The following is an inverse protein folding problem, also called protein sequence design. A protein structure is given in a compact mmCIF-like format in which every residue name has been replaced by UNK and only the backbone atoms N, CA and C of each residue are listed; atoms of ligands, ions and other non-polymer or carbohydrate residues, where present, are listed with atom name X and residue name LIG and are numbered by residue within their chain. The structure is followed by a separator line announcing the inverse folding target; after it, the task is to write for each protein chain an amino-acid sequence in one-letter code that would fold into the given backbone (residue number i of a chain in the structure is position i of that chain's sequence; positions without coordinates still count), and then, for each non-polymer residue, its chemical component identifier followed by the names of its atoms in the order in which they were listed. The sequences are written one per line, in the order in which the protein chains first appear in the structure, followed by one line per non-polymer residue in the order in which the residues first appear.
data_IF_083912053655
#
_entry.id   IF_083912053655
#
_cell.length_a   1.000
_cell.length_b   1.000
_cell.length_c   1.000
_cell.angle_alpha   90.00
_cell.angle_beta   90.00
_cell.angle_gamma   90.00
#
_symmetry.space_group_name_H-M   'P 1'
#
loop_
_entity.id
_entity.type
_entity.pdbx_description
1 polymer ?
#
# COMPACT_ATOMS: atom_id res chain seq x y z
N UNK A 1 -38.29 -54.53 -31.88
CA UNK A 1 -37.70 -54.50 -30.29
C UNK A 1 -36.77 -53.26 -30.60
N UNK A 2 -36.81 -51.86 -30.22
CA UNK A 2 -35.94 -50.99 -30.64
C UNK A 2 -35.57 -50.31 -29.12
N UNK A 3 -34.75 -50.52 -28.90
CA UNK A 3 -34.34 -50.12 -27.01
C UNK A 3 -33.80 -48.77 -27.41
N UNK A 4 -34.27 -47.66 -27.16
CA UNK A 4 -33.86 -46.04 -27.12
C UNK A 4 -32.98 -46.09 -26.24
N UNK A 5 -31.60 -45.28 -25.90
CA UNK A 5 -30.76 -45.40 -24.90
C UNK A 5 -30.86 -43.77 -24.68
N UNK A 6 -31.38 -43.17 -24.06
CA UNK A 6 -31.49 -41.73 -23.58
C UNK A 6 -29.94 -41.52 -23.17
N UNK A 7 -29.11 -40.99 -23.74
CA UNK A 7 -27.91 -40.31 -23.05
C UNK A 7 -27.95 -39.19 -22.57
N UNK A 8 -28.26 -38.89 -21.55
CA UNK A 8 -28.48 -37.30 -20.51
C UNK A 8 -27.18 -36.94 -20.67
N UNK A 9 -26.66 -35.72 -21.25
CA UNK A 9 -25.95 -34.98 -21.19
C UNK A 9 -26.26 -34.15 -20.14
N UNK A 10 -25.09 -34.39 -18.90
CA UNK A 10 -25.11 -33.73 -17.35
C UNK A 10 -24.62 -32.94 -18.26
N UNK A 11 -24.62 -31.40 -18.36
CA UNK A 11 -24.29 -30.03 -18.64
C UNK A 11 -23.62 -29.60 -17.06
N UNK A 12 -22.56 -29.94 -16.78
CA UNK A 12 -22.37 -29.42 -15.19
C UNK A 12 -21.62 -28.11 -15.61
N UNK A 13 -22.55 -27.14 -15.31
CA UNK A 13 -22.23 -25.27 -15.42
C UNK A 13 -21.53 -25.86 -14.11
N UNK A 14 -19.93 -25.26 -14.10
CA UNK A 14 -19.53 -25.05 -13.17
C UNK A 14 -19.62 -23.35 -13.14
N UNK A 15 -20.53 -22.72 -12.26
CA UNK A 15 -20.85 -21.87 -11.50
C UNK A 15 -19.15 -21.54 -10.75
N UNK A 16 -18.30 -20.84 -11.38
CA UNK A 16 -17.55 -20.30 -10.76
C UNK A 16 -17.90 -19.16 -10.15
N UNK A 17 -17.96 -19.35 -8.38
CA UNK A 17 -18.22 -18.36 -7.52
C UNK A 17 -17.75 -16.78 -7.92
N UNK A 18 -17.44 -15.97 -8.68
CA UNK A 18 -17.33 -15.27 -9.23
C UNK A 18 -16.96 -14.31 -7.81
N UNK A 19 -15.44 -14.62 -7.13
CA UNK A 19 -15.26 -13.66 -6.05
C UNK A 19 -15.69 -11.83 -6.13
N UNK A 20 -16.51 -11.69 -5.04
CA UNK A 20 -17.42 -10.41 -4.93
C UNK A 20 -16.34 -9.41 -5.36
N UNK A 21 -16.23 -8.57 -5.69
CA UNK A 21 -15.41 -7.29 -5.44
C UNK A 21 -15.42 -6.28 -4.39
N UNK A 22 -15.07 -5.79 -4.10
CA UNK A 22 -14.62 -4.72 -3.01
C UNK A 22 -14.20 -3.46 -3.18
N UNK A 23 -14.80 -2.56 -3.23
CA UNK A 23 -14.31 -1.25 -3.55
C UNK A 23 -13.21 -1.29 -2.81
N UNK A 24 -11.89 0.09 -3.20
CA UNK A 24 -10.72 0.49 -2.59
C UNK A 24 -10.88 1.75 -2.75
N UNK A 25 -10.19 2.02 -1.65
CA UNK A 25 -9.84 3.96 -1.21
C UNK A 25 -8.42 3.75 -1.35
N UNK A 26 -8.09 5.23 -2.07
CA UNK A 26 -6.53 5.54 -1.75
C UNK A 26 -6.32 6.02 -0.66
N UNK A 27 -5.80 6.03 0.18
CA UNK A 27 -5.25 7.32 1.59
C UNK A 27 -3.81 7.54 1.20
N UNK A 28 -4.08 8.69 0.81
CA UNK A 28 -2.63 9.32 0.48
C UNK A 28 -2.39 10.49 1.31
N UNK A 29 -1.43 10.81 1.87
CA UNK A 29 -1.06 12.28 2.63
C UNK A 29 0.21 12.67 1.54
N UNK A 30 0.23 12.71 0.14
CA UNK A 30 1.36 13.03 -0.36
C UNK A 30 0.95 13.12 -1.93
N UNK A 31 2.17 13.59 -2.54
CA UNK A 31 1.83 13.91 -4.03
C UNK A 31 2.23 12.19 -4.62
N UNK A 32 2.52 11.04 -4.40
CA UNK A 32 3.28 9.77 -5.36
C UNK A 32 2.42 9.19 -4.04
N UNK A 33 1.81 8.17 -4.27
CA UNK A 33 1.48 6.47 -3.67
C UNK A 33 0.33 6.69 -2.70
N UNK A 34 0.53 6.04 -1.55
CA UNK A 34 -0.73 6.04 -0.79
C UNK A 34 -0.90 4.65 -0.34
N UNK A 35 -2.18 4.69 0.95
CA UNK A 35 -2.19 3.16 1.09
C UNK A 35 -3.23 2.89 0.73
N UNK A 36 -3.32 1.15 0.24
CA UNK A 36 -4.67 0.84 0.09
C UNK A 36 -5.55 0.91 1.33
N UNK A 37 -6.80 1.54 1.45
CA UNK A 37 -7.70 1.78 2.44
C UNK A 37 -8.71 0.71 1.73
N UNK A 38 -9.59 0.02 3.31
CA UNK A 38 -10.99 -0.93 2.63
C UNK A 38 -11.83 -0.69 3.83
N UNK A 39 -13.03 -0.63 3.53
CA UNK A 39 -13.90 -0.97 4.89
C UNK A 39 -14.34 -2.46 5.31
N UNK A 40 -13.96 -2.71 6.03
CA UNK A 40 -14.44 -4.07 7.16
C UNK A 40 -15.44 -3.68 7.94
N UNK A 41 -16.23 -4.29 7.82
CA UNK A 41 -17.19 -5.45 8.56
C UNK A 41 -16.79 -5.28 9.99
N UNK A 42 -17.02 -5.36 11.26
CA UNK A 42 -16.63 -5.95 12.94
C UNK A 42 -17.96 -6.01 13.00
N UNK A 43 -18.50 -7.66 13.36
CA UNK A 43 -20.10 -7.22 14.33
C UNK A 43 -21.40 -6.12 13.31
N UNK A 44 -21.61 -5.81 13.86
CA UNK A 44 -22.57 -4.54 13.16
C UNK A 44 -21.80 -3.23 13.16
N UNK A 45 -20.69 -2.95 13.16
CA UNK A 45 -20.00 -2.16 12.78
C UNK A 45 -19.20 -1.72 11.68
N UNK A 46 -18.81 -0.92 10.68
CA UNK A 46 -17.88 -0.57 9.59
C UNK A 46 -17.08 0.23 10.72
N UNK A 47 -15.46 -0.30 9.73
CA UNK A 47 -14.07 -0.05 10.24
C UNK A 47 -13.21 0.76 8.98
N UNK A 48 -12.52 1.66 9.42
CA UNK A 48 -11.35 1.84 8.11
C UNK A 48 -9.90 1.04 8.31
N UNK A 49 -9.59 -0.19 7.30
CA UNK A 49 -8.61 -0.61 7.30
C UNK A 49 -7.64 -0.23 6.50
N UNK A 50 -5.82 -0.52 6.40
CA UNK A 50 -5.23 -0.53 5.38
C UNK A 50 -4.98 -1.98 5.22
N UNK A 51 -4.59 -2.28 4.02
CA UNK A 51 -4.45 -3.90 3.31
C UNK A 51 -2.31 -3.72 3.36
N UNK A 52 -2.07 -4.53 4.17
CA UNK A 52 -0.42 -4.55 4.24
C UNK A 52 -0.16 -5.99 4.08
N UNK A 53 0.79 -6.01 3.35
CA UNK A 53 1.88 -7.85 2.54
C UNK A 53 2.91 -7.37 3.92
N UNK A 54 3.24 -6.61 4.30
CA UNK A 54 4.43 -6.25 4.62
C UNK A 54 4.19 -6.70 6.49
N UNK A 55 3.05 -7.32 6.62
CA UNK A 55 2.75 -7.47 8.06
C UNK A 55 2.72 -8.63 8.28
N UNK A 56 2.94 -9.71 9.32
CA UNK A 56 3.03 -10.88 9.95
C UNK A 56 1.68 -10.84 10.73
N UNK A 57 1.02 -9.77 11.03
CA UNK A 57 -0.16 -9.78 12.01
C UNK A 57 -1.09 -8.66 11.46
N UNK A 58 -1.83 -9.19 12.41
CA UNK A 58 -3.26 -7.86 12.05
C UNK A 58 -2.91 -7.06 12.97
N UNK A 59 -3.05 -5.70 12.62
CA UNK A 59 -3.01 -4.42 14.26
C UNK A 59 -4.11 -3.64 14.38
N UNK A 60 -4.51 -3.69 15.41
CA UNK A 60 -5.61 -2.94 15.69
C UNK A 60 -5.21 -1.31 16.52
N UNK A 61 -6.18 -0.46 16.18
CA UNK A 61 -6.28 0.60 16.69
C UNK A 61 -6.71 0.78 18.17
N UNK A 62 -6.31 1.57 19.40
CA UNK A 62 -6.98 1.36 20.90
C UNK A 62 -8.83 1.94 20.82
N UNK A 63 -8.84 2.66 19.93
CA UNK A 63 -10.34 3.00 19.50
C UNK A 63 -11.31 2.09 18.87
N UNK A 64 -10.62 1.19 18.07
CA UNK A 64 -11.28 -0.42 18.03
C UNK A 64 -11.42 -0.87 18.89
N UNK A 65 -10.40 -1.49 19.49
CA UNK A 65 -10.45 -2.21 20.52
C UNK A 65 -11.16 -2.10 21.67
N UNK A 66 -11.14 -0.83 22.59
CA UNK A 66 -12.19 0.18 22.80
C UNK A 66 -14.00 -0.08 22.68
N UNK A 67 -14.23 0.11 21.40
CA UNK A 67 -15.40 0.16 21.18
C UNK A 67 -15.61 -1.10 20.95
N UNK A 68 -15.21 -2.13 20.25
CA UNK A 68 -15.28 -3.73 20.76
C UNK A 68 -15.35 -4.71 21.69
N UNK A 69 -14.69 -3.53 23.11
CA UNK A 69 -14.32 -4.19 24.49
C UNK A 69 -13.30 -5.45 24.72
N UNK A 70 -12.75 -5.33 23.56
CA UNK A 70 -11.18 -6.42 23.79
C UNK A 70 -10.84 -6.08 24.80
N UNK A 71 -10.63 -7.71 24.92
CA UNK A 71 -10.13 -7.77 26.32
C UNK A 71 -8.20 -7.89 25.59
N UNK A 72 -7.27 -7.38 26.80
CA UNK A 72 -5.99 -7.63 26.55
C UNK A 72 -5.16 -8.59 26.80
N UNK A 73 -4.60 -9.29 26.05
CA UNK A 73 -3.78 -10.25 25.95
C UNK A 73 -2.60 -9.72 26.59
N UNK A 74 -1.29 -10.61 26.26
CA UNK A 74 0.22 -10.49 26.58
C UNK A 74 0.83 -9.50 25.66
N UNK A 75 1.16 -8.72 26.33
CA UNK A 75 2.02 -7.92 25.75
C UNK A 75 3.35 -8.09 24.87
N UNK A 76 3.50 -7.65 23.65
CA UNK A 76 4.34 -8.23 22.53
C UNK A 76 5.13 -7.00 22.12
N UNK A 77 6.55 -7.09 21.75
CA UNK A 77 6.88 -5.74 20.91
C UNK A 77 7.51 -6.43 19.40
N UNK A 78 7.07 -5.56 18.69
CA UNK A 78 7.35 -5.67 16.85
C UNK A 78 8.18 -4.77 16.45
N UNK A 79 9.06 -5.24 15.62
CA UNK A 79 10.23 -4.46 14.42
C UNK A 79 8.88 -3.99 13.78
N UNK A 80 9.45 -2.81 13.17
CA UNK A 80 8.79 -1.73 11.81
C UNK A 80 10.10 -0.90 11.45
N UNK A 81 9.52 -0.73 10.12
CA UNK A 81 9.92 0.20 9.88
C UNK A 81 10.52 1.81 10.08
N UNK A 82 9.36 1.89 10.88
CA UNK A 82 9.90 3.22 11.55
C UNK A 82 9.96 3.05 13.07
N UNK A 83 10.65 1.96 13.46
CA UNK A 83 11.55 1.57 14.41
C UNK A 83 10.68 0.54 15.85
N UNK A 84 10.63 0.18 16.48
CA UNK A 84 9.66 -1.04 17.47
C UNK A 84 8.90 -0.36 18.21
N UNK A 85 7.61 -1.21 18.08
CA UNK A 85 6.33 -0.81 18.39
C UNK A 85 5.80 -2.05 19.42
N UNK A 86 5.51 -1.61 20.46
CA UNK A 86 4.69 -2.49 21.65
C UNK A 86 3.61 -2.15 21.59
N UNK A 87 2.52 -3.47 21.89
CA UNK A 87 1.36 -3.99 21.93
C UNK A 87 0.72 -5.08 22.87
N UNK A 88 -0.17 -5.08 22.81
CA UNK A 88 -1.03 -6.06 23.58
C UNK A 88 -1.57 -7.19 22.63
N UNK A 89 -1.72 -8.37 22.84
CA UNK A 89 -2.44 -8.94 21.72
C UNK A 89 -3.77 -8.96 22.13
N UNK A 90 -4.67 -9.30 21.20
CA UNK A 90 -6.11 -8.90 21.28
C UNK A 90 -7.01 -10.18 20.36
N UNK A 91 -7.77 -10.71 20.93
CA UNK A 91 -9.07 -11.65 20.02
C UNK A 91 -9.79 -10.74 19.18
N UNK A 92 -9.85 -10.95 17.95
CA UNK A 92 -10.58 -9.94 17.04
C UNK A 92 -12.02 -10.78 17.03
N UNK A 93 -13.05 -9.98 16.68
CA UNK A 93 -14.23 -10.44 16.67
C UNK A 93 -14.34 -10.33 15.07
N UNK A 94 -15.73 -11.61 14.60
CA UNK A 94 -15.79 -11.86 13.35
C UNK A 94 -15.68 -10.24 12.40
N UNK A 95 -14.84 -10.64 11.62
CA UNK A 95 -14.52 -9.55 10.05
C UNK A 95 -14.61 -9.77 9.08
N UNK A 96 -15.81 -9.04 8.49
CA UNK A 96 -16.15 -9.06 7.00
C UNK A 96 -15.84 -8.12 5.95
N UNK A 97 -15.58 -8.50 4.72
CA UNK A 97 -15.11 -7.59 3.53
C UNK A 97 -15.61 -8.53 2.61
N UNK A 98 -16.92 -7.56 2.06
CA UNK A 98 -17.92 -8.46 1.04
C UNK A 98 -18.13 -9.56 1.67
N UNK A 99 -18.03 -10.77 0.38
CA UNK A 99 -18.50 -11.81 0.91
C UNK A 99 -17.59 -12.62 1.71
N UNK A 100 -16.17 -12.44 1.50
CA UNK A 100 -15.11 -13.05 2.72
C UNK A 100 -15.53 -13.01 4.43
N UNK A 101 -15.13 -13.82 4.65
CA UNK A 101 -15.58 -13.57 6.39
C UNK A 101 -14.57 -14.11 7.08
N UNK A 102 -13.51 -13.78 7.99
CA UNK A 102 -12.94 -13.93 8.74
C UNK A 102 -12.51 -14.13 10.37
N UNK A 103 -12.60 -15.36 10.78
CA UNK A 103 -13.47 -15.83 12.52
C UNK A 103 -12.16 -15.88 13.37
N UNK A 104 -12.20 -16.03 14.77
CA UNK A 104 -11.33 -16.70 15.47
C UNK A 104 -9.65 -15.92 15.04
N UNK A 105 -9.10 -14.84 14.71
CA UNK A 105 -7.74 -14.40 14.39
C UNK A 105 -7.96 -13.54 15.49
N UNK A 106 -6.42 -12.88 15.59
CA UNK A 106 -5.48 -12.00 16.82
C UNK A 106 -5.03 -10.99 15.93
N UNK A 107 -4.69 -10.12 16.69
CA UNK A 107 -4.24 -9.04 16.24
C UNK A 107 -3.67 -8.03 17.42
N UNK A 108 -2.47 -7.47 17.07
CA UNK A 108 -1.90 -6.65 18.38
C UNK A 108 -2.57 -5.28 18.15
N UNK A 109 -3.16 -4.74 19.43
CA UNK A 109 -3.45 -3.96 19.70
C UNK A 109 -2.36 -2.40 20.20
N UNK A 110 -2.24 -1.36 19.32
CA UNK A 110 -1.15 -0.63 19.65
C UNK A 110 -1.77 0.76 20.16
N UNK A 111 -1.18 1.43 20.72
CA UNK A 111 -2.12 2.78 21.39
C UNK A 111 -2.44 3.84 20.07
N UNK A 112 -1.89 4.12 19.35
CA UNK A 112 -1.37 4.71 18.20
C UNK A 112 -1.36 4.23 17.23
N UNK A 113 -1.72 4.05 15.65
CA UNK A 113 -1.51 3.69 14.76
C UNK A 113 -0.79 4.89 13.87
N UNK A 114 -0.74 5.80 14.15
CA UNK A 114 0.03 6.87 13.86
C UNK A 114 1.66 6.94 14.24
N UNK A 115 2.39 5.80 14.74
CA UNK A 115 3.67 4.94 15.29
C UNK A 115 4.15 4.11 14.02
N UNK A 116 3.25 3.56 13.11
CA UNK A 116 3.00 2.54 11.98
C UNK A 116 3.07 3.27 10.28
N UNK A 117 1.84 4.16 10.39
CA UNK A 117 1.34 5.12 9.22
C UNK A 117 1.47 6.28 9.29
N UNK A 118 2.18 6.72 10.29
CA UNK A 118 2.33 8.17 10.08
C UNK A 118 1.08 8.90 10.42
N UNK A 119 0.77 10.41 9.85
CA UNK A 119 -0.52 10.94 10.19
C UNK A 119 -1.84 10.21 9.38
N UNK A 120 -1.20 9.04 8.54
CA UNK A 120 -2.32 8.33 7.84
C UNK A 120 -2.70 7.12 9.09
N UNK A 121 -2.75 7.19 9.94
CA UNK A 121 -2.93 6.04 11.13
C UNK A 121 -4.36 7.28 11.36
N UNK A 122 -4.46 8.32 11.32
CA UNK A 122 -5.46 8.84 12.38
C UNK A 122 -6.84 8.02 11.76
N UNK A 123 -8.06 8.15 12.48
CA UNK A 123 -9.12 7.44 12.14
C UNK A 123 -8.97 5.90 11.40
N UNK A 124 -7.67 5.21 11.54
CA UNK A 124 -7.75 4.21 11.07
C UNK A 124 -8.13 3.16 11.90
N UNK A 125 -8.71 2.08 11.84
CA UNK A 125 -9.38 1.26 12.67
C UNK A 125 -7.96 0.12 12.93
N UNK A 126 -7.90 -0.28 11.73
CA UNK A 126 -6.78 -1.27 12.10
C UNK A 126 -5.92 -1.74 10.94
N UNK A 127 -4.92 -2.92 10.42
CA UNK A 127 -4.20 -2.97 9.38
C UNK A 127 -4.46 -4.29 9.53
N UNK A 128 -5.24 -4.83 7.93
CA UNK A 128 -4.99 -6.24 7.75
C UNK A 128 -3.90 -6.67 7.58
N UNK A 129 -3.41 -7.84 7.99
CA UNK A 129 -1.70 -8.45 7.58
C UNK A 129 -1.28 -9.98 6.75
N UNK A 130 -0.71 -10.31 6.94
CA UNK A 130 -0.60 -11.31 5.60
C UNK A 130 -1.69 -12.20 6.83
N UNK A 131 -1.98 -12.80 7.76
CA UNK A 131 -3.28 -13.25 8.13
C UNK A 131 -4.25 -13.96 7.08
N UNK A 132 -5.08 -12.26 6.75
CA UNK A 132 -5.87 -12.45 5.53
C UNK A 132 -5.75 -13.23 4.32
N UNK A 133 -4.62 -13.32 4.09
CA UNK A 133 -4.08 -14.42 2.89
C UNK A 133 -3.83 -15.86 3.26
N UNK A 134 -3.93 -15.98 4.16
CA UNK A 134 -3.61 -17.60 4.48
C UNK A 134 -5.13 -18.37 3.75
N UNK A 135 -5.10 -19.42 2.94
CA UNK A 135 -5.94 -20.02 2.26
C UNK A 135 -6.41 -19.25 1.68
N UNK A 136 -6.30 -18.06 0.54
CA UNK A 136 -6.54 -17.04 -0.01
C UNK A 136 -5.93 -16.50 -1.08
N UNK A 137 -6.41 -16.63 -2.48
CA UNK A 137 -5.86 -15.61 -3.06
C UNK A 137 -6.69 -14.26 -3.57
N UNK A 138 -5.21 -13.12 -3.34
CA UNK A 138 -6.06 -11.79 -3.48
C UNK A 138 -5.81 -11.48 -4.79
N UNK A 139 -7.15 -10.91 -5.41
CA UNK A 139 -7.21 -10.15 -6.54
C UNK A 139 -6.96 -8.71 -6.07
N UNK A 140 -6.14 -7.74 -6.42
CA UNK A 140 -5.88 -7.03 -5.82
C UNK A 140 -5.58 -5.93 -7.36
N UNK A 141 -6.85 -4.96 -7.71
CA UNK A 141 -6.82 -4.50 -8.82
C UNK A 141 -6.43 -2.95 -8.95
N UNK A 142 -5.16 -2.53 -8.83
CA UNK A 142 -5.14 -0.99 -8.43
C UNK A 142 -5.30 -0.47 -9.83
N UNK A 143 -5.68 -0.49 -11.12
CA UNK A 143 -6.27 0.02 -12.05
C UNK A 143 -7.94 0.34 -11.57
N UNK A 144 -8.51 -0.22 -11.34
CA UNK A 144 -9.77 -0.29 -11.25
C UNK A 144 -9.67 0.29 -9.31
N UNK A 145 -9.06 -0.26 -8.42
CA UNK A 145 -9.67 0.53 -7.32
C UNK A 145 -10.06 -0.80 -6.50
N UNK A 146 -10.07 -1.99 -6.74
CA UNK A 146 -10.92 -3.14 -6.27
C UNK A 146 -10.27 -4.34 -5.88
N UNK A 147 -10.57 -4.70 -4.57
CA UNK A 147 -10.16 -6.59 -3.99
C UNK A 147 -11.35 -7.23 -4.61
N UNK A 148 -10.73 -8.57 -5.03
CA UNK A 148 -11.41 -9.73 -4.77
C UNK A 148 -10.60 -10.43 -3.79
N UNK A 149 -11.32 -11.30 -3.03
CA UNK A 149 -10.59 -12.45 -2.15
C UNK A 149 -11.67 -13.93 -2.58
N UNK A 150 -10.77 -15.03 -2.60
CA UNK A 150 -11.15 -15.94 -2.58
C UNK A 150 -10.61 -17.29 -2.15
N UNK A 151 -11.39 -18.56 -2.26
CA UNK A 151 -9.71 -19.49 -1.66
C UNK A 151 -8.82 -19.73 -2.45
N UNK A 152 -7.91 -20.20 -2.33
CA UNK A 152 -6.54 -20.15 -2.61
C UNK A 152 -6.54 -21.82 -3.55
N UNK A 153 -6.23 -21.35 -4.88
CA UNK A 153 -6.05 -22.87 -5.85
C UNK A 153 -5.40 -23.53 -4.95
N UNK A 154 -6.15 -24.86 -5.05
CA UNK A 154 -5.45 -25.99 -4.31
C UNK A 154 -4.36 -26.58 -4.75
N UNK A 155 -3.94 -27.90 -4.66
CA UNK A 155 -2.60 -27.90 -5.29
C UNK A 155 -1.60 -27.86 -6.88
N UNK A 156 -2.62 -27.42 -7.74
CA UNK A 156 -2.29 -27.07 -8.73
C UNK A 156 -3.32 -25.77 -9.04
N UNK A 157 -2.20 -24.84 -8.96
CA UNK A 157 -2.48 -23.52 -9.46
C UNK A 157 -3.06 -23.03 -10.93
N UNK A 158 -4.09 -22.53 -11.38
CA UNK A 158 -4.45 -22.40 -12.92
C UNK A 158 -3.17 -21.74 -13.20
N UNK A 159 -3.07 -21.90 -14.70
CA UNK A 159 -2.62 -20.72 -15.48
C UNK A 159 -3.07 -19.39 -15.30
N UNK A 160 -1.87 -18.26 -15.34
CA UNK A 160 -2.30 -16.90 -15.21
C UNK A 160 -3.06 -16.54 -15.96
N UNK A 161 -4.22 -15.73 -15.73
CA UNK A 161 -4.97 -15.27 -17.20
C UNK A 161 -4.49 -14.67 -18.41
N UNK A 162 -5.30 -14.25 -19.35
CA UNK A 162 -4.75 -13.67 -20.25
C UNK A 162 -4.49 -12.13 -19.82
N UNK A 163 -3.09 -11.95 -19.99
CA UNK A 163 -2.85 -10.73 -20.08
C UNK A 163 -1.65 -10.30 -18.77
N UNK A 164 -1.24 -11.43 -18.21
CA UNK A 164 -1.05 -11.50 -17.25
C UNK A 164 0.34 -13.08 -17.11
N UNK A 165 1.54 -12.34 -16.49
CA UNK A 165 2.52 -13.64 -16.55
C UNK A 165 2.65 -13.92 -15.36
N UNK A 166 2.96 -15.34 -14.98
CA UNK A 166 3.61 -15.67 -13.73
C UNK A 166 4.76 -14.90 -12.71
N UNK A 167 4.74 -14.96 -11.82
CA UNK A 167 5.96 -14.39 -11.08
C UNK A 167 5.83 -15.27 -9.40
N UNK A 168 6.90 -15.96 -9.34
CA UNK A 168 7.15 -16.76 -8.28
C UNK A 168 7.85 -15.62 -7.04
N UNK A 169 7.34 -16.01 -6.01
CA UNK A 169 7.38 -15.34 -4.89
C UNK A 169 8.33 -16.16 -4.47
N UNK A 170 9.29 -15.43 -3.43
CA UNK A 170 9.97 -15.86 -2.20
C UNK A 170 9.32 -15.45 -1.62
N UNK A 171 10.07 -16.10 -0.02
CA UNK A 171 9.58 -15.41 1.31
C UNK A 171 10.38 -15.29 2.06
N UNK A 172 10.42 -14.29 3.41
CA UNK A 172 11.63 -14.34 4.34
C UNK A 172 10.83 -13.99 5.22
N UNK A 173 10.63 -14.59 6.35
CA UNK A 173 9.94 -14.89 7.74
C UNK A 173 9.09 -14.72 7.62
N UNK A 174 8.34 -14.95 6.42
CA UNK A 174 6.53 -15.54 6.40
C UNK A 174 6.18 -14.02 5.13
N UNK A 175 7.20 -13.63 4.96
CA UNK A 175 6.56 -12.10 4.47
C UNK A 175 7.18 -12.76 2.69
N UNK A 176 5.98 -11.87 1.88
CA UNK A 176 6.39 -12.55 0.35
C UNK A 176 7.78 -11.44 0.00
N UNK A 177 8.45 -12.09 -0.97
CA UNK A 177 9.68 -11.21 -1.61
C UNK A 177 9.42 -11.25 -3.52
N UNK A 178 9.80 -10.13 -3.69
CA UNK A 178 9.69 -10.60 -4.94
C UNK A 178 11.10 -10.16 -5.69
N UNK A 179 11.75 -10.71 -7.24
CA UNK A 179 12.65 -10.03 -7.57
C UNK A 179 12.52 -8.55 -8.38
N UNK A 180 13.30 -7.63 -8.14
CA UNK A 180 13.12 -6.47 -8.41
C UNK A 180 14.45 -6.41 -9.45
N UNK A 181 14.44 -5.64 -10.90
CA UNK A 181 15.33 -5.28 -11.22
C UNK A 181 15.35 -3.70 -11.51
N UNK A 182 16.56 -3.02 -10.75
CA UNK A 182 16.21 -1.38 -10.94
C UNK A 182 17.71 -0.78 -12.08
N UNK A 183 17.17 -0.19 -13.01
CA UNK A 183 18.19 0.55 -14.04
C UNK A 183 18.90 -0.75 -15.29
N UNK A 184 18.18 -1.88 -15.14
CA UNK A 184 19.10 -3.38 -15.68
C UNK A 184 20.30 -3.50 -15.06
N UNK A 185 20.18 -3.29 -13.30
CA UNK A 185 21.85 -3.56 -12.66
C UNK A 185 20.82 -5.32 -12.33
N UNK A 186 21.83 -5.68 -11.13
CA UNK A 186 21.80 -7.42 -10.73
C UNK A 186 20.20 -7.02 -9.98
N UNK A 187 19.36 -8.03 -10.04
CA UNK A 187 17.97 -8.66 -9.70
C UNK A 187 18.34 -8.02 -7.96
N UNK A 188 17.54 -7.54 -7.67
CA UNK A 188 17.44 -7.38 -6.01
C UNK A 188 15.82 -8.22 -5.64
N UNK A 189 15.90 -8.60 -4.41
CA UNK A 189 15.25 -9.03 -3.58
C UNK A 189 14.25 -8.00 -2.60
N UNK A 190 13.21 -7.30 -3.31
CA UNK A 190 12.60 -6.78 -2.38
C UNK A 190 10.87 -7.59 -1.53
N UNK A 191 10.72 -6.87 -0.14
CA UNK A 191 9.17 -7.37 0.00
C UNK A 191 8.48 -6.90 -0.62
N UNK A 192 7.33 -7.14 -0.82
CA UNK A 192 6.06 -7.30 -1.39
C UNK A 192 4.77 -6.44 -0.32
N UNK A 193 4.91 -5.56 -0.57
CA UNK A 193 4.89 -4.76 0.84
C UNK A 193 3.90 -3.12 0.71
N UNK A 194 2.58 -3.97 0.49
CA UNK A 194 0.99 -2.72 0.41
C UNK A 194 0.91 -1.94 1.66
N UNK A 195 1.49 -2.00 2.74
CA UNK A 195 1.73 -1.25 4.18
C UNK A 195 2.78 0.11 3.54
N UNK A 196 3.57 -0.10 2.68
CA UNK A 196 4.49 1.14 1.93
C UNK A 196 3.85 1.93 0.86
N UNK A 197 3.63 2.87 1.49
CA UNK A 197 3.43 3.77 0.09
C UNK A 197 4.52 4.60 -1.06
N UNK A 198 5.43 4.28 -0.86
CA UNK A 198 6.30 4.26 -1.77
C UNK A 198 6.20 3.41 -2.79
N UNK A 199 7.08 3.74 -3.69
CA UNK A 199 7.14 2.99 -5.15
C UNK A 199 8.58 1.62 -4.41
N UNK A 200 9.61 2.32 -4.31
CA UNK A 200 10.59 0.99 -3.99
C UNK A 200 11.56 2.15 -2.49
N UNK A 201 11.70 1.10 -1.68
CA UNK A 201 12.58 1.46 -0.64
C UNK A 201 13.99 0.92 -0.23
N UNK A 202 15.19 1.15 -0.46
CA UNK A 202 16.27 0.74 -0.48
C UNK A 202 16.65 0.80 0.95
N UNK A 203 16.71 -0.44 1.68
CA UNK A 203 17.24 0.08 3.38
C UNK A 203 18.62 -0.21 3.20
N UNK A 204 19.23 0.83 4.03
CA UNK A 204 20.78 0.68 4.37
C UNK A 204 20.79 0.88 5.65
N UNK A 205 22.34 0.84 5.93
CA UNK A 205 22.98 0.45 6.97
C UNK A 205 24.23 1.27 7.26
N UNK A 206 24.18 2.14 6.88
CA UNK A 206 25.23 3.73 7.12
C UNK A 206 25.80 3.79 8.50
N UNK A 207 26.94 4.41 8.55
CA UNK A 207 27.03 4.14 10.24
C UNK A 207 27.11 5.73 10.27
N UNK A 208 27.18 6.54 9.48
CA UNK A 208 26.76 8.46 9.50
C UNK A 208 25.31 8.47 10.39
N UNK A 209 25.02 9.35 11.70
CA UNK A 209 23.91 9.71 12.00
C UNK A 209 23.49 10.87 11.57
N UNK A 210 23.59 10.92 10.19
CA UNK A 210 22.90 12.05 9.06
C UNK A 210 22.51 11.91 7.78
N UNK A 211 21.14 11.10 7.76
CA UNK A 211 21.00 10.78 6.48
C UNK A 211 19.25 11.01 6.71
N UNK A 212 18.96 12.29 5.88
CA UNK A 212 17.80 12.59 5.18
C UNK A 212 17.59 11.52 4.05
N UNK A 213 16.57 10.50 4.53
CA UNK A 213 16.96 9.48 3.37
C UNK A 213 16.80 10.20 2.06
N UNK A 214 17.61 9.45 1.04
CA UNK A 214 18.15 9.82 -0.16
C UNK A 214 16.59 9.43 -0.89
N UNK A 215 16.50 10.47 -1.98
CA UNK A 215 15.41 10.48 -3.11
C UNK A 215 16.12 10.54 -4.36
N UNK A 216 15.60 9.10 -5.33
CA UNK A 216 15.99 9.29 -6.65
C UNK A 216 15.35 8.91 -7.27
N UNK A 217 15.54 9.31 -8.87
CA UNK A 217 14.43 8.45 -9.97
C UNK A 217 15.33 7.60 -10.26
N UNK A 218 14.77 6.31 -10.48
CA UNK A 218 14.94 5.05 -11.16
C UNK A 218 14.53 5.38 -12.99
N UNK A 219 15.12 5.17 -13.92
CA UNK A 219 14.71 5.34 -15.55
C UNK A 219 13.60 3.71 -15.53
N UNK A 220 14.13 2.92 -14.86
CA UNK A 220 13.38 1.50 -15.02
C UNK A 220 13.19 0.57 -13.96
N UNK A 221 12.63 0.18 -13.63
CA UNK A 221 11.61 -1.12 -12.81
C UNK A 221 10.98 -1.60 -12.96
N UNK A 222 11.99 -3.47 -12.70
CA UNK A 222 11.11 -4.87 -13.67
C UNK A 222 11.41 -5.02 -12.89
N UNK A 223 9.67 -5.90 -12.30
CA UNK A 223 9.32 -7.43 -11.90
C UNK A 223 8.71 -8.43 -12.53
N UNK A 224 9.71 -8.74 -12.65
CA UNK A 224 9.19 -10.02 -14.06
C UNK A 224 8.64 -9.90 -15.35
N UNK A 225 7.46 -9.86 -15.72
CA UNK A 225 7.28 -8.99 -17.33
C UNK A 225 6.44 -7.47 -17.00
N UNK A 226 6.34 -6.77 -15.90
CA UNK A 226 5.68 -6.19 -15.79
C UNK A 226 7.02 -4.77 -15.65
N UNK A 227 6.99 -3.69 -16.32
CA UNK A 227 8.32 -2.47 -16.77
C UNK A 227 7.12 -1.23 -15.89
N UNK A 228 7.70 -0.79 -15.25
CA UNK A 228 8.03 0.18 -14.44
C UNK A 228 8.33 1.67 -15.02
N UNK A 229 8.12 2.65 -14.93
CA UNK A 229 9.41 3.43 -15.69
C UNK A 229 9.14 5.32 -14.57
N UNK A 230 10.48 6.04 -14.78
CA UNK A 230 10.27 6.99 -14.10
C UNK A 230 9.77 6.89 -12.34
N UNK A 231 10.64 5.84 -11.76
CA UNK A 231 10.30 5.20 -10.55
C UNK A 231 10.81 5.89 -9.05
N UNK A 232 10.50 6.79 -8.39
CA UNK A 232 10.52 7.37 -7.13
C UNK A 232 11.19 6.20 -6.30
N UNK A 233 12.91 6.33 -5.96
CA UNK A 233 12.95 5.17 -4.70
C UNK A 233 13.79 5.78 -3.43
N UNK A 234 13.60 5.64 -2.45
CA UNK A 234 13.83 5.99 -1.35
C UNK A 234 14.76 5.37 -0.95
N UNK A 235 16.09 6.03 -0.54
CA UNK A 235 17.49 5.72 0.09
C UNK A 235 17.23 5.62 1.59
N UNK A 236 16.85 4.36 2.41
CA UNK A 236 16.29 4.41 3.85
C UNK A 236 17.33 4.09 4.66
N UNK A 237 18.04 4.92 5.36
CA UNK A 237 18.96 4.34 6.67
C UNK A 237 18.56 4.29 7.88
N UNK A 238 18.40 3.17 7.47
CA UNK A 238 17.46 2.38 8.89
C UNK A 238 18.39 0.52 9.43
N UNK A 239 18.83 0.92 9.70
CA UNK A 239 20.54 -0.50 10.29
C UNK A 239 19.44 -1.36 11.45
N UNK A 240 18.69 -0.96 12.06
CA UNK A 240 17.47 -2.05 12.76
C UNK A 240 16.86 -2.45 11.74
N UNK A 241 16.48 -2.09 10.83
CA UNK A 241 15.56 -3.06 9.45
C UNK A 241 16.41 -3.75 8.60
N UNK A 242 17.82 -3.23 8.36
CA UNK A 242 18.49 -4.00 7.47
C UNK A 242 18.86 -4.88 7.86
N UNK A 243 19.30 -5.18 9.54
CA UNK A 243 19.85 -6.10 10.03
C UNK A 243 18.62 -7.03 9.77
N UNK A 244 17.25 -6.76 10.60
CA UNK A 244 16.10 -7.32 10.47
C UNK A 244 16.01 -8.48 8.85
N UNK A 245 16.32 -7.82 7.91
CA UNK A 245 15.95 -8.77 6.67
C UNK A 245 17.29 -8.96 5.72
N UNK A 246 18.83 -8.14 5.96
CA UNK A 246 19.82 -8.67 5.07
C UNK A 246 19.91 -10.25 5.69
N UNK A 247 21.21 -10.53 4.77
CA UNK A 247 21.10 -10.85 3.52
C UNK A 247 20.37 -11.18 2.59
N UNK A 248 19.20 -11.30 2.99
CA UNK A 248 18.41 -11.75 2.16
C UNK A 248 17.33 -10.89 0.83
N UNK A 249 16.64 -9.62 2.24
CA UNK A 249 16.04 -8.61 1.27
C UNK A 249 16.71 -7.19 1.51
N UNK A 250 17.06 -6.71 0.64
CA UNK A 250 17.48 -5.35 0.04
C UNK A 250 16.20 -3.82 0.29
N UNK A 251 15.32 -4.09 0.48
CA UNK A 251 14.02 -3.12 0.71
C UNK A 251 12.78 -3.78 0.54
N UNK A 252 11.98 -2.56 0.29
CA UNK A 252 10.95 -2.75 -0.11
C UNK A 252 10.02 -2.97 -1.48
N UNK A 253 8.98 -3.04 -1.97
CA UNK A 253 8.18 -2.63 -3.03
C UNK A 253 6.78 -2.42 -2.88
N UNK A 254 6.17 -1.03 -2.68
CA UNK A 254 5.23 -0.59 -2.17
C UNK A 254 4.37 -0.36 -3.04
N UNK A 255 3.22 0.54 -2.61
CA UNK A 255 2.23 0.83 -3.41
C UNK A 255 2.18 1.49 -4.72
N UNK A 256 2.65 2.26 -4.50
CA UNK A 256 3.21 2.93 -5.53
C UNK A 256 3.51 2.45 -7.00
N UNK A 257 4.35 1.82 -6.81
CA UNK A 257 5.07 0.73 -7.37
C UNK A 257 4.10 -0.33 -8.53
N UNK A 258 3.08 -0.55 -7.48
CA UNK A 258 1.87 -1.30 -7.90
C UNK A 258 0.59 -0.68 -8.59
N UNK A 259 0.76 0.42 -8.41
CA UNK A 259 -0.59 1.10 -9.11
C UNK A 259 -0.71 0.80 -10.03
N UNK A 260 -2.01 1.48 -11.17
CA UNK A 260 -2.53 1.36 -12.16
C UNK A 260 -2.02 -0.26 -12.56
N UNK A 261 -1.99 -1.37 -11.83
CA UNK A 261 -1.87 -2.77 -12.54
C UNK A 261 -2.66 -3.53 -11.63
N UNK A 262 -2.88 -4.74 -11.73
CA UNK A 262 -3.80 -5.92 -11.37
C UNK A 262 -2.80 -7.11 -10.87
N UNK A 263 -2.92 -7.84 -9.68
CA UNK A 263 -2.19 -8.48 -9.21
C UNK A 263 -2.95 -9.56 -8.42
N UNK A 264 -2.73 -11.18 -9.02
CA UNK A 264 -3.58 -12.13 -8.20
C UNK A 264 -2.42 -12.60 -6.92
N UNK A 265 -2.38 -12.98 -6.41
CA UNK A 265 -1.45 -13.17 -5.04
C UNK A 265 -1.87 -14.17 -4.40
N UNK A 266 -1.22 -15.15 -4.36
CA UNK A 266 -1.35 -16.38 -3.70
C UNK A 266 -0.04 -17.13 -2.99
N UNK A 267 -0.08 -16.74 -1.79
CA UNK A 267 0.63 -17.05 -0.90
C UNK A 267 0.91 -18.58 -0.55
N UNK A 268 0.45 -19.22 -0.45
CA UNK A 268 0.27 -20.35 -0.38
C UNK A 268 0.83 -20.92 -1.55
N UNK A 269 1.04 -20.67 -2.56
CA UNK A 269 1.36 -21.22 -3.62
C UNK A 269 2.81 -20.37 -3.91
N UNK A 270 3.27 -19.51 -2.83
CA UNK A 270 4.27 -18.89 -3.57
C UNK A 270 4.34 -18.31 -5.34
N UNK A 271 2.97 -17.60 -4.85
CA UNK A 271 2.92 -17.44 -6.76
C UNK A 271 2.26 -15.85 -6.66
N UNK A 272 2.46 -15.03 -7.79
CA UNK A 272 1.40 -14.59 -8.56
C UNK A 272 1.42 -14.13 -10.12
N UNK A 273 0.35 -13.36 -10.15
CA UNK A 273 -0.14 -13.73 -11.58
C UNK A 273 0.17 -11.83 -11.52
N UNK A 274 0.66 -11.15 -12.69
CA UNK A 274 0.89 -9.75 -12.68
C UNK A 274 0.53 -9.20 -14.07
N UNK A 275 -0.04 -8.21 -14.28
CA UNK A 275 -0.35 -7.83 -15.80
C UNK A 275 0.95 -7.19 -16.32
N UNK A 276 1.27 -7.48 -17.63
CA UNK A 276 2.43 -7.49 -18.24
C UNK A 276 2.20 -5.91 -18.73
N UNK A 277 2.86 -4.49 -18.74
CA UNK A 277 2.38 -4.07 -19.04
C UNK A 277 3.74 -2.99 -18.53
N UNK A 278 3.83 -2.26 -19.67
CA UNK A 278 4.82 -0.64 -19.60
C UNK A 278 4.12 0.31 -18.85
N UNK A 279 4.52 1.01 -17.19
CA UNK A 279 3.71 2.27 -17.42
C UNK A 279 4.55 2.80 -16.53
N UNK A 280 4.36 4.50 -17.13
CA UNK A 280 5.48 5.53 -15.80
C UNK A 280 4.76 5.10 -14.44
N UNK A 281 5.47 5.63 -13.56
CA UNK A 281 5.05 5.74 -11.89
C UNK A 281 4.85 7.57 -11.95
N UNK A 282 3.45 8.15 -11.68
CA UNK A 282 2.95 9.45 -11.72
C UNK A 282 4.14 10.30 -11.31
N UNK A 283 4.19 11.18 -11.84
CA UNK A 283 5.18 12.36 -11.22
C UNK A 283 4.54 12.99 -10.02
N UNK A 284 4.82 13.99 -9.14
CA UNK A 284 4.81 14.76 -7.86
C UNK A 284 4.55 16.17 -8.07
N UNK A 285 4.15 17.19 -7.53
CA UNK A 285 4.15 18.48 -7.31
C UNK A 285 5.47 18.54 -6.06
N UNK A 286 5.73 17.86 -5.27
CA UNK A 286 7.34 17.96 -4.69
C UNK A 286 6.10 18.78 -3.44
N UNK A 287 4.99 18.56 -2.36
CA UNK A 287 4.97 19.79 -1.50
C UNK A 287 4.38 18.80 -0.53
N UNK A 288 4.80 18.70 0.75
CA UNK A 288 4.03 17.92 1.82
C UNK A 288 3.48 18.65 2.63
N UNK A 289 1.56 18.18 3.43
CA UNK A 289 1.37 19.21 3.71
C UNK A 289 0.96 19.15 5.38
N UNK A 290 0.61 20.05 6.56
CA UNK A 290 0.87 19.45 7.62
C UNK A 290 -0.59 20.20 8.40
N UNK A 291 -0.89 19.77 9.40
CA UNK A 291 -2.40 20.43 10.18
C UNK A 291 -1.93 20.76 11.51
N UNK A 292 -2.27 22.17 11.81
CA UNK A 292 -1.48 22.73 12.68
C UNK A 292 -2.82 23.59 13.49
N UNK A 293 -2.75 24.11 14.91
CA UNK A 293 -3.95 25.02 14.75
C UNK A 293 -5.04 25.29 14.71
N UNK A 294 -5.78 24.17 13.48
CA UNK A 294 -6.53 24.46 12.92
C UNK A 294 -6.51 24.81 11.42
N UNK A 295 -5.14 24.90 10.82
CA UNK A 295 -4.80 25.78 9.58
C UNK A 295 -4.27 24.38 9.06
N UNK A 296 -4.11 24.15 7.57
CA UNK A 296 -3.03 23.58 7.09
C UNK A 296 -2.19 24.54 6.14
N UNK A 297 -0.84 24.01 6.66
CA UNK A 297 0.19 24.64 5.91
C UNK A 297 1.54 23.95 5.72
N UNK A 298 2.24 24.30 4.77
CA UNK A 298 3.61 23.22 3.59
C UNK A 298 3.97 23.31 5.04
N UNK A 299 4.53 21.23 5.17
CA UNK A 299 5.43 21.19 5.75
C UNK A 299 6.76 21.16 5.39
N UNK A 300 6.85 21.06 4.03
CA UNK A 300 8.14 20.54 3.45
C UNK A 300 7.99 20.72 1.61
N UNK A 301 9.08 21.45 1.34
CA UNK A 301 8.63 21.54 -0.17
C UNK A 301 10.10 20.92 -0.95
N UNK A 302 9.92 20.03 -2.04
CA UNK A 302 11.27 19.15 -2.77
C UNK A 302 11.73 20.26 -3.44
N UNK A 303 13.06 19.95 -3.85
CA UNK A 303 14.02 21.48 -4.29
C UNK A 303 13.64 20.89 -6.15
N UNK A 304 13.69 21.71 -6.74
CA UNK A 304 13.45 21.57 -8.32
C UNK A 304 12.28 21.20 -8.63
N UNK A 305 11.07 20.74 -7.50
CA UNK A 305 9.82 20.49 -8.06
C UNK A 305 8.69 21.59 -8.71
N UNK A 306 7.41 21.20 -9.16
CA UNK A 306 6.56 21.98 -9.23
C UNK A 306 6.13 23.28 -8.34
N UNK A 307 6.14 22.55 -6.93
CA UNK A 307 5.83 23.54 -5.77
C UNK A 307 7.03 24.59 -5.70
N UNK A 308 8.66 24.18 -5.58
CA UNK A 308 9.64 24.72 -5.38
C UNK A 308 9.74 26.09 -6.38
N UNK A 309 9.50 25.98 -7.76
CA UNK A 309 9.20 26.62 -8.93
C UNK A 309 8.62 27.57 -9.28
N UNK A 310 7.40 27.05 -8.39
CA UNK A 310 6.15 28.25 -8.36
C UNK A 310 6.56 29.23 -7.03
N UNK A 311 7.70 29.04 -5.78
CA UNK A 311 8.27 30.10 -4.97
C UNK A 311 7.34 29.48 -3.77
N UNK A 312 6.73 28.20 -3.77
CA UNK A 312 6.13 27.79 -2.64
C UNK A 312 6.86 27.58 -1.12
N UNK A 313 7.11 27.46 0.13
CA UNK A 313 7.56 27.21 1.00
C UNK A 313 7.06 26.44 2.80
N UNK A 314 7.86 25.59 2.49
CA UNK A 314 7.58 25.16 4.46
C UNK A 314 7.66 26.53 5.09
N UNK A 315 6.25 26.43 6.07
CA UNK A 315 5.58 27.36 6.60
C UNK A 315 4.40 28.04 6.38
N UNK A 316 4.39 28.06 4.81
CA UNK A 316 3.26 28.44 4.45
C UNK A 316 1.76 27.99 4.47
N UNK A 317 1.12 29.17 4.72
CA UNK A 317 -0.34 28.90 5.50
C UNK A 317 -1.12 28.13 3.87
N UNK A 318 -1.56 27.51 3.52
CA UNK A 318 -2.15 27.07 2.56
C UNK A 318 -3.85 27.53 2.65
N UNK A 319 -4.31 28.27 1.86
CA UNK A 319 -6.07 29.03 1.74
C UNK A 319 -6.82 28.20 0.65
N UNK A 320 -6.44 27.79 -0.57
CA UNK A 320 -6.87 27.10 -1.14
C UNK A 320 -5.87 25.87 -1.34
N UNK A 321 -7.10 24.92 -2.01
CA UNK A 321 -6.44 23.74 -1.97
C UNK A 321 -7.48 22.93 -3.32
N UNK A 322 -6.81 22.83 -4.28
CA UNK A 322 -7.95 22.00 -5.20
C UNK A 322 -9.37 22.32 -5.13
N UNK A 323 -9.64 22.96 -6.06
CA UNK A 323 -11.25 23.28 -6.25
C UNK A 323 -11.93 24.21 -5.19
N UNK A 324 -11.02 24.55 -4.10
CA UNK A 324 -12.01 24.87 -2.76
C UNK A 324 -11.32 25.43 -1.83
N UNK A 325 -11.58 25.81 -0.37
CA UNK A 325 -10.93 26.39 0.29
C UNK A 325 -9.66 25.15 1.19
N UNK A 326 -8.76 25.19 1.90
CA UNK A 326 -7.85 24.30 2.07
C UNK A 326 -8.14 24.32 3.77
N UNK A 327 -9.53 23.30 4.19
CA UNK A 327 -10.33 23.22 4.81
C UNK A 327 -10.55 21.33 5.34
N UNK A 328 -10.44 21.26 6.57
CA UNK A 328 -10.68 19.65 6.93
C UNK A 328 -9.62 18.69 7.14
N UNK A 329 -9.88 17.50 7.27
CA UNK A 329 -8.13 16.72 7.19
C UNK A 329 -7.59 16.59 6.21
N UNK A 330 -6.49 16.05 6.34
CA UNK A 330 -4.95 16.47 5.40
C UNK A 330 -5.53 15.17 4.48
N UNK A 331 -6.22 14.08 4.88
CA UNK A 331 -6.77 12.74 3.90
C UNK A 331 -7.72 13.44 2.88
N UNK A 332 -8.54 14.45 3.28
CA UNK A 332 -9.79 14.42 2.36
C UNK A 332 -8.92 15.87 1.66
N UNK A 333 -8.35 16.87 1.79
CA UNK A 333 -7.85 17.73 1.01
C UNK A 333 -6.55 16.58 -0.13
N UNK A 334 -5.85 15.45 0.45
CA UNK A 334 -4.88 14.70 -0.79
C UNK A 334 -5.74 13.80 -1.35
N UNK A 335 -7.16 13.88 -0.95
CA UNK A 335 -8.53 12.93 -1.39
C UNK A 335 -8.94 13.47 -2.86
N UNK A 336 -8.64 14.95 -3.22
CA UNK A 336 -8.85 15.76 -4.25
C UNK A 336 -7.75 15.84 -5.07
N UNK A 337 -6.35 15.25 -4.59
CA UNK A 337 -5.36 15.57 -5.53
C UNK A 337 -5.85 14.03 -6.70
N UNK A 338 -6.42 13.00 -6.06
CA UNK A 338 -6.10 11.86 -6.61
C UNK A 338 -6.36 11.73 -8.26
N UNK A 339 -5.37 11.43 -8.76
CA UNK A 339 -5.92 11.63 -10.51
C UNK A 339 -5.52 12.88 -11.68
N UNK A 340 -5.19 13.37 -10.64
CA UNK A 340 -5.51 14.92 -10.80
C UNK A 340 -4.03 15.34 -11.69
N UNK A 341 -3.42 16.13 -12.94
CA UNK A 341 -2.04 16.16 -13.42
C UNK A 341 -1.80 17.56 -13.28
N UNK A 342 -3.07 18.36 -12.85
CA UNK A 342 -2.97 19.40 -12.33
C UNK A 342 -3.67 19.96 -11.16
N UNK A 343 -3.31 21.15 -9.97
CA UNK A 343 -3.71 21.31 -8.64
C UNK A 343 -3.87 23.07 -8.84
N UNK A 344 -4.32 23.39 -8.08
CA UNK A 344 -4.46 24.91 -7.86
C UNK A 344 -4.09 25.15 -6.32
N UNK A 345 -3.38 25.74 -6.40
CA UNK A 345 -2.81 25.93 -4.54
C UNK A 345 -2.98 27.40 -4.09
N UNK A 346 -3.37 28.09 -3.01
CA UNK A 346 -2.79 29.47 -2.70
C UNK A 346 -2.55 29.23 -1.27
N UNK A 347 -1.48 30.42 -0.61
CA UNK A 347 -1.08 30.46 0.21
C UNK A 347 -1.02 31.50 0.72
N UNK A 348 -1.74 31.86 1.99
CA UNK A 348 -1.90 33.08 2.73
C UNK A 348 -2.85 34.21 1.23
N UNK A 349 -2.55 35.26 1.07
CA UNK A 349 -2.90 36.46 0.02
C UNK A 349 -2.60 36.32 -1.07
N UNK A 350 -1.54 35.10 -1.38
CA UNK A 350 -0.90 35.62 -3.06
C UNK A 350 -2.18 35.04 -3.61
N UNK A 351 -1.33 35.13 -5.11
CA UNK A 351 -2.47 34.40 -6.20
C UNK A 351 -2.15 32.95 -6.62
N UNK A 352 -3.34 32.39 -6.22
CA UNK A 352 -3.72 31.42 -7.34
C UNK A 352 -2.51 30.80 -7.87
N UNK A 353 -1.76 29.96 -7.67
CA UNK A 353 -0.71 29.18 -8.27
C UNK A 353 -0.99 27.71 -9.00
N UNK A 354 -1.12 27.52 -10.09
CA UNK A 354 -1.46 25.90 -10.63
C UNK A 354 0.09 25.24 -10.71
N UNK A 355 -0.02 24.50 -9.88
CA UNK A 355 1.21 23.28 -9.61
C UNK A 355 0.65 21.70 -10.97
N UNK A 356 1.77 21.51 -11.66
CA UNK A 356 1.61 20.39 -13.02
C UNK A 356 2.60 19.25 -12.30
N UNK A 357 1.77 17.93 -12.51
CA UNK A 357 3.05 16.65 -12.07
C UNK A 357 4.09 16.76 -13.03
N UNK A 358 5.21 16.94 -12.22
CA UNK A 358 6.23 16.52 -12.87
C UNK A 358 7.45 15.72 -11.84
N UNK A 359 8.72 14.78 -12.61
CA UNK A 359 9.41 14.00 -12.26
C UNK A 359 10.24 15.08 -12.30
N UNK A 360 11.05 15.45 -11.40
CA UNK A 360 11.92 16.63 -10.71
C UNK A 360 13.14 15.79 -9.88
N UNK A 361 12.95 14.40 -8.92
CA UNK A 361 13.98 13.80 -8.56
C UNK A 361 15.24 14.12 -9.51
N UNK A 362 16.61 13.67 -8.81
CA UNK A 362 17.62 13.69 -9.56
C UNK A 362 17.97 11.85 -10.28
N UNK A 363 18.45 12.07 -11.21
CA UNK A 363 18.51 10.31 -11.53
C UNK A 363 19.29 9.53 -10.56
N UNK A 364 18.76 8.29 -10.58
CA UNK A 364 19.74 7.37 -9.52
C UNK A 364 20.73 6.73 -10.36
N UNK A 365 22.28 6.92 -9.22
CA UNK A 365 23.28 6.53 -9.85
C UNK A 365 23.36 5.15 -9.60
#
# INVERSE_FOLDING_TARGET
MKSWLLAGLLLVCALQARAERVSLQRLSLGDVGGWIEVIVQAEDRSGRWIIDTGSTRHIVSRDFAERHKLTLGARVRVETALGPVSGSEVALPDLRLGTWSHTGQSALRIDNLAVVLGPAGEGIDGILGLPLLKGQQLDLNLRDWTLGIAPASGARAPACPAGMADLALGEHRGLPVIGVTINGAATESLLLDTGNPAAVVRIEARTSAASVPGLALATSVTIGALQRTEVPVVQLNAPALHRALAPMVQGLAGTALLDGTRWLIDLDQRRACVETQRLPVPGGFGLKLVERDGGVFIESVLPASPAALAGLRAGDAVTHWVDGPAVGPLRALWGRVTGRDAIDVQVGTQALVVLRRAHFLPALR
#
